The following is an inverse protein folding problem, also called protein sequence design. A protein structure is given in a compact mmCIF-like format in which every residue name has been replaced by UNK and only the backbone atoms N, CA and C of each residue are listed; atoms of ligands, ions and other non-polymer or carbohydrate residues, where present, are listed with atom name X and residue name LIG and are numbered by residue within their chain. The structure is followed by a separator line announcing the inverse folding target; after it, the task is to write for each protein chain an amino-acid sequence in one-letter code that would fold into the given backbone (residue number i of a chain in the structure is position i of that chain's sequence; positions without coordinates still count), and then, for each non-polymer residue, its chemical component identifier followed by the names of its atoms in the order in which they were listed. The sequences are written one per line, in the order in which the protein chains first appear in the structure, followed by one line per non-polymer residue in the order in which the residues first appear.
data_IF_818427790902
#
_entry.id   IF_818427790902
#
_cell.length_a   1.000
_cell.length_b   1.000
_cell.length_c   1.000
_cell.angle_alpha   90.00
_cell.angle_beta   90.00
_cell.angle_gamma   90.00
#
_symmetry.space_group_name_H-M   'P 1'
#
loop_
_entity.id
_entity.type
_entity.pdbx_description
1 polymer ?
#
# COMPACT_ATOMS: atom_id res chain seq x y z
N UNK A 1 3.24 16.68 -9.38
CA UNK A 1 2.28 15.42 -9.03
C UNK A 1 2.39 14.73 -8.21
N UNK A 2 1.03 14.30 -7.22
CA UNK A 2 0.57 13.90 -6.13
C UNK A 2 1.71 12.31 -6.42
N UNK A 3 2.55 12.06 -5.49
CA UNK A 3 3.70 10.47 -5.28
C UNK A 3 2.99 9.64 -4.92
N UNK A 4 1.46 9.92 -4.67
CA UNK A 4 0.75 8.12 -4.86
C UNK A 4 0.21 8.35 -5.69
N UNK A 5 0.15 9.27 -6.76
CA UNK A 5 -0.13 8.50 -8.25
C UNK A 5 1.07 7.37 -8.84
N UNK A 6 1.96 7.60 -8.54
CA UNK A 6 3.33 7.21 -9.13
C UNK A 6 2.64 5.19 -8.62
N UNK A 7 2.35 5.34 -7.40
CA UNK A 7 2.28 4.55 -6.51
C UNK A 7 1.16 3.43 -6.87
N UNK A 8 0.29 3.86 -7.39
CA UNK A 8 -1.38 3.65 -7.62
C UNK A 8 -1.19 2.41 -8.79
N UNK A 9 -1.94 1.42 -9.12
CA UNK A 9 -2.16 0.83 -9.89
C UNK A 9 -3.57 1.64 -10.86
N UNK A 10 -3.74 2.45 -11.67
CA UNK A 10 -4.70 2.65 -12.00
C UNK A 10 -5.78 1.89 -12.69
N UNK A 11 -5.63 0.23 -12.82
CA UNK A 11 -6.42 -0.61 -13.37
C UNK A 11 -7.15 -0.94 -12.34
N UNK A 12 -6.32 -1.65 -11.24
CA UNK A 12 -7.28 -2.42 -9.67
C UNK A 12 -7.63 -0.70 -8.87
N UNK A 13 -6.73 0.01 -8.75
CA UNK A 13 -7.08 1.55 -7.55
C UNK A 13 -6.01 1.01 -7.03
N UNK A 14 -5.48 -0.25 -6.53
CA UNK A 14 -4.53 -0.59 -5.58
C UNK A 14 -3.12 -0.54 -5.13
N UNK A 15 -2.54 0.19 -3.91
CA UNK A 15 -1.64 0.39 -4.37
C UNK A 15 -0.55 -0.44 -4.92
N UNK A 16 1.03 0.07 -5.53
CA UNK A 16 1.76 -1.46 -5.67
C UNK A 16 2.72 -1.95 -4.73
N UNK A 17 2.68 -0.78 -3.25
CA UNK A 17 3.94 -0.92 -2.36
C UNK A 17 2.77 -0.91 -1.49
N UNK A 18 3.79 -1.54 -0.52
CA UNK A 18 3.12 -1.57 0.93
C UNK A 18 3.26 0.14 1.91
N UNK A 19 2.59 0.36 2.52
CA UNK A 19 2.64 1.81 3.42
C UNK A 19 3.76 1.77 3.86
N UNK A 20 4.66 0.98 4.38
CA UNK A 20 6.19 1.32 4.69
C UNK A 20 6.75 2.15 3.82
N UNK A 21 6.76 1.61 2.37
CA UNK A 21 7.45 1.88 1.15
C UNK A 21 6.88 3.19 0.90
N UNK A 22 5.38 3.39 0.85
CA UNK A 22 4.31 5.02 0.52
C UNK A 22 5.26 5.89 1.41
N UNK A 23 5.30 5.71 2.94
CA UNK A 23 5.45 6.28 3.79
C UNK A 23 6.92 7.16 3.87
N UNK A 24 7.75 6.04 3.60
CA UNK A 24 9.43 6.32 3.22
C UNK A 24 9.28 7.46 1.85
N UNK A 25 9.10 6.78 1.02
CA UNK A 25 8.68 7.86 -0.27
C UNK A 25 8.01 9.12 -0.25
N UNK A 26 7.53 9.44 0.70
CA UNK A 26 6.56 10.83 0.99
C UNK A 26 7.33 11.73 1.80
N UNK A 27 8.00 10.92 2.07
CA UNK A 27 9.02 11.55 3.16
C UNK A 27 8.45 11.73 4.69
N UNK A 28 7.84 10.80 4.91
CA UNK A 28 6.85 10.84 6.48
C UNK A 28 7.78 10.11 7.53
N UNK A 29 8.85 9.56 6.83
CA UNK A 29 10.01 8.99 8.02
C UNK A 29 10.69 10.15 8.92
N UNK A 30 10.74 10.28 9.81
CA UNK A 30 11.67 11.02 10.76
C UNK A 30 12.38 10.44 11.17
N UNK A 31 14.27 10.38 11.40
CA UNK A 31 15.23 9.46 12.07
C UNK A 31 14.86 9.13 13.56
N UNK A 32 14.48 8.54 14.22
CA UNK A 32 14.49 7.60 15.02
C UNK A 32 13.17 7.23 15.91
N UNK A 33 12.35 7.99 15.40
CA UNK A 33 10.80 7.85 15.43
C UNK A 33 10.00 7.38 13.75
N UNK A 34 9.91 6.15 13.76
CA UNK A 34 8.49 5.59 13.14
C UNK A 34 7.26 6.30 13.83
N UNK A 35 6.65 7.73 13.46
CA UNK A 35 5.35 7.72 13.85
C UNK A 35 4.37 7.37 13.49
N UNK A 36 3.36 7.18 14.82
CA UNK A 36 2.31 6.75 14.09
C UNK A 36 1.60 7.94 13.44
N UNK A 37 1.85 8.92 12.83
CA UNK A 37 1.02 9.79 11.61
C UNK A 37 1.01 8.70 10.49
N UNK A 38 1.52 7.49 10.31
CA UNK A 38 1.21 6.85 8.55
C UNK A 38 0.09 6.04 9.73
N UNK A 39 0.18 5.36 10.46
CA UNK A 39 -0.84 4.54 11.09
C UNK A 39 -2.27 5.42 11.44
N UNK A 40 -2.42 6.59 12.05
CA UNK A 40 -3.80 7.50 12.06
C UNK A 40 -3.94 8.15 10.84
N UNK A 41 -2.97 8.29 10.05
CA UNK A 41 -3.24 8.69 8.56
C UNK A 41 -4.18 7.80 7.98
N UNK A 42 -3.83 6.26 7.96
CA UNK A 42 -5.17 5.56 7.52
C UNK A 42 -6.08 5.38 7.89
N UNK A 43 -6.07 5.62 9.43
CA UNK A 43 -7.72 5.71 10.26
C UNK A 43 -8.53 6.31 9.39
N UNK A 44 -7.98 7.84 9.70
CA UNK A 44 -8.65 8.94 9.07
C UNK A 44 -8.97 8.63 7.50
N UNK A 45 -8.16 8.12 6.95
CA UNK A 45 -8.83 8.22 5.44
C UNK A 45 -9.77 7.48 4.74
N UNK A 46 -9.36 6.19 5.86
CA UNK A 46 -10.55 5.34 5.58
C UNK A 46 -12.00 5.78 6.48
N UNK A 47 -11.72 6.41 7.30
CA UNK A 47 -12.67 7.62 7.97
C UNK A 47 -13.51 8.20 6.98
N UNK A 48 -12.90 8.83 6.22
CA UNK A 48 -13.14 10.06 5.36
C UNK A 48 -13.52 9.17 3.92
N UNK A 49 -13.57 7.43 4.27
CA UNK A 49 -14.43 6.88 2.90
C UNK A 49 -13.34 6.71 1.68
N UNK A 50 -12.17 7.31 2.18
CA UNK A 50 -11.20 7.78 0.62
C UNK A 50 -10.43 6.15 0.52
N UNK A 51 -10.11 5.67 1.44
CA UNK A 51 -9.49 4.79 1.48
C UNK A 51 -10.19 3.07 1.72
N UNK A 52 -10.03 2.31 0.98
CA UNK A 52 -10.44 0.89 2.01
C UNK A 52 -9.62 -0.17 1.82
N UNK A 53 -9.22 -0.31 3.52
CA UNK A 53 -7.86 -1.78 3.29
C UNK A 53 -8.27 -2.38 4.98
N UNK A 54 -7.80 -3.46 4.79
CA UNK A 54 -8.09 -4.74 5.85
C UNK A 54 -7.15 -4.43 6.87
N UNK A 55 -7.84 -4.20 8.20
CA UNK A 55 -6.87 -3.50 9.40
C UNK A 55 -6.20 -4.90 10.02
N UNK A 56 -5.01 -4.16 10.16
CA UNK A 56 -4.32 -5.32 10.69
C UNK A 56 -5.22 -6.01 12.00
N UNK A 57 -4.91 -7.04 12.50
CA UNK A 57 -4.94 -7.15 14.00
C UNK A 57 -4.00 -6.66 14.74
N UNK A 58 -4.83 -5.96 15.92
CA UNK A 58 -4.29 -5.64 17.01
C UNK A 58 -2.98 -6.09 17.91
N UNK A 59 -1.67 -5.82 17.28
CA UNK A 59 -0.45 -6.14 17.96
C UNK A 59 0.31 -5.03 18.80
N UNK A 60 0.22 -5.77 19.85
CA UNK A 60 0.83 -4.91 21.29
C UNK A 60 2.39 -4.68 21.56
N UNK A 61 3.07 -5.62 20.31
CA UNK A 61 4.74 -4.91 20.08
C UNK A 61 5.11 -4.63 18.65
N UNK A 62 3.61 -4.65 17.89
CA UNK A 62 3.82 -4.12 16.67
C UNK A 62 3.15 -2.45 16.49
N UNK A 63 3.70 -1.76 16.95
CA UNK A 63 2.71 0.25 16.73
C UNK A 63 3.12 0.46 15.21
N UNK A 64 3.39 -0.22 14.39
CA UNK A 64 3.32 0.18 13.60
C UNK A 64 2.46 -0.17 12.04
N UNK A 65 1.81 1.06 11.88
CA UNK A 65 0.94 1.17 11.28
C UNK A 65 -0.37 -0.02 10.99
N UNK A 66 -1.32 0.30 10.79
CA UNK A 66 -2.92 -0.91 10.79
C UNK A 66 -3.42 -1.17 9.78
N UNK A 67 -3.03 -0.66 8.73
CA UNK A 67 -3.17 -0.68 6.95
C UNK A 67 -2.63 -1.78 6.21
N UNK A 68 -2.44 -3.12 5.88
CA UNK A 68 -1.61 -3.54 4.99
C UNK A 68 -1.88 -3.66 3.28
N UNK A 69 -2.85 -3.09 3.07
CA UNK A 69 -2.98 -3.03 1.73
C UNK A 69 -4.57 -1.81 1.47
N UNK A 70 -3.94 -0.83 0.40
CA UNK A 70 -4.90 0.41 0.49
C UNK A 70 -5.19 0.25 -0.98
N UNK A 71 -6.61 0.33 -0.73
CA UNK A 71 -7.59 0.14 -2.03
C UNK A 71 -8.08 1.53 -2.31
N UNK A 72 -7.92 2.73 -3.15
CA UNK A 72 -8.50 3.73 -3.08
C UNK A 72 -9.83 3.81 -3.59
N UNK A 73 -11.23 4.74 -3.03
CA UNK A 73 -12.19 5.15 -3.11
C UNK A 73 -12.21 5.70 -4.80
N UNK A 74 -13.58 6.03 -5.00
CA UNK A 74 -14.14 6.99 -6.07
C UNK A 74 -13.63 8.77 -5.22
N UNK A 75 -14.10 8.52 -3.85
CA UNK A 75 -14.12 9.80 -3.20
C UNK A 75 -12.93 10.30 -3.04
N UNK A 76 -11.43 9.68 -2.98
CA UNK A 76 -10.04 9.74 -3.07
C UNK A 76 -9.84 10.51 -4.41
N UNK A 77 -10.47 10.35 -5.87
CA UNK A 77 -10.28 11.34 -6.98
C UNK A 77 -10.87 12.25 -7.05
N UNK A 78 -12.52 12.39 -5.94
CA UNK A 78 -12.84 13.57 -6.08
C UNK A 78 -12.42 14.49 -5.10
N UNK A 79 -11.90 13.92 -3.98
CA UNK A 79 -10.82 15.01 -2.95
C UNK A 79 -9.54 15.70 -3.93
N UNK A 80 -9.28 14.80 -4.87
CA UNK A 80 -8.15 15.43 -5.32
C UNK A 80 -8.47 16.28 -6.63
N UNK A 81 -9.55 16.60 -6.66
CA UNK A 81 -10.31 17.06 -7.95
C UNK A 81 -10.61 16.24 -9.53
N UNK A 82 -9.98 15.07 -8.83
CA UNK A 82 -9.94 14.19 -10.47
C UNK A 82 -11.22 14.30 -10.95
N UNK A 83 -11.88 14.55 -11.82
CA UNK A 83 -13.36 14.02 -12.76
C UNK A 83 -13.17 12.07 -12.41
N UNK A 84 -13.75 11.83 -12.24
CA UNK A 84 -14.06 10.11 -12.28
C UNK A 84 -14.31 9.24 -13.61
N UNK A 85 -14.70 10.47 -14.55
CA UNK A 85 -15.06 10.42 -16.07
C UNK A 85 -13.78 10.01 -16.13
N UNK A 86 -12.80 10.93 -15.80
CA UNK A 86 -11.42 10.93 -16.66
C UNK A 86 -10.70 9.11 -16.07
N UNK A 87 -10.76 9.12 -14.57
CA UNK A 87 -10.47 7.96 -13.82
C UNK A 87 -10.86 6.75 -14.52
N UNK A 88 -12.18 6.86 -15.39
CA UNK A 88 -13.09 5.44 -15.67
C UNK A 88 -12.59 5.41 -17.01
N UNK A 89 -12.28 6.28 -17.57
CA UNK A 89 -11.82 6.09 -18.89
C UNK A 89 -10.44 5.82 -19.10
N UNK A 90 -9.81 6.32 -18.19
CA UNK A 90 -7.95 5.89 -18.10
C UNK A 90 -7.98 3.97 -17.66
N UNK A 91 -8.74 4.06 -16.72
CA UNK A 91 -9.25 2.54 -16.15
C UNK A 91 -9.54 1.53 -17.62
N UNK A 92 -10.83 1.75 -18.74
CA UNK A 92 -10.80 1.58 -19.46
C UNK A 92 -9.57 1.42 -20.64
N UNK A 93 -8.78 2.77 -20.86
CA UNK A 93 -8.01 2.49 -21.47
C UNK A 93 -6.50 1.27 -21.17
N UNK A 94 -6.39 1.49 -20.32
CA UNK A 94 -5.16 0.47 -19.73
C UNK A 94 -5.78 -0.70 -19.86
N UNK A 95 -6.85 -1.45 -19.67
CA UNK A 95 -7.82 -2.38 -19.83
C UNK A 95 -7.88 -3.09 -21.61
N UNK A 96 -7.69 -1.93 -22.23
CA UNK A 96 -7.73 -2.46 -24.00
C UNK A 96 -9.70 -2.40 -23.94
N UNK A 97 -10.24 -1.91 -23.10
CA UNK A 97 -11.39 -2.01 -23.43
C UNK A 97 -11.90 -0.71 -24.03
N UNK A 98 -13.68 -0.60 -24.54
CA UNK A 98 -14.27 0.61 -24.72
C UNK A 98 -14.27 1.70 -23.77
N UNK A 99 -13.65 3.42 -24.37
CA UNK A 99 -13.31 4.04 -23.64
C UNK A 99 -15.00 4.70 -22.95
N UNK A 100 -16.06 4.19 -23.60
CA UNK A 100 -17.55 4.82 -22.69
C UNK A 100 -17.59 3.73 -21.81
N UNK A 101 -17.42 2.98 -21.45
CA UNK A 101 -17.54 1.46 -20.47
C UNK A 101 -16.98 1.91 -19.28
N UNK A 102 -17.85 2.15 -17.85
CA UNK A 102 -17.88 2.01 -17.04
C UNK A 102 -17.53 0.45 -15.97
N UNK A 103 -15.93 0.31 -16.01
CA UNK A 103 -15.17 -0.80 -15.53
C UNK A 103 -15.16 -0.95 -13.97
N UNK A 104 -16.13 -1.05 -12.92
CA UNK A 104 -16.24 -1.29 -11.32
C UNK A 104 -15.37 -1.95 -10.94
N UNK A 105 -14.51 -1.18 -9.79
CA UNK A 105 -13.73 -2.45 -9.11
C UNK A 105 -14.00 -4.08 -8.70
N UNK A 106 -15.29 -4.35 -8.61
CA UNK A 106 -15.37 -5.82 -8.55
C UNK A 106 -15.83 -6.13 -9.73
N UNK A 107 -15.01 -5.87 -10.94
CA UNK A 107 -15.28 -6.36 -12.13
C UNK A 107 -14.41 -7.60 -12.63
N UNK A 108 -14.69 -8.73 -13.10
CA UNK A 108 -14.01 -9.87 -13.08
C UNK A 108 -12.80 -9.68 -14.13
N UNK A 109 -12.81 -8.82 -15.11
CA UNK A 109 -11.50 -8.71 -15.53
C UNK A 109 -10.44 -8.14 -14.10
N UNK A 110 -10.36 -7.66 -13.64
CA UNK A 110 -9.40 -6.99 -12.82
C UNK A 110 -9.23 -8.04 -11.67
N UNK A 111 -9.61 -9.24 -11.47
CA UNK A 111 -9.56 -10.52 -10.18
C UNK A 111 -8.16 -10.91 -10.40
N UNK A 112 -7.82 -11.13 -11.68
CA UNK A 112 -6.76 -11.88 -11.98
C UNK A 112 -5.24 -10.87 -11.36
N UNK A 113 -5.66 -9.57 -12.17
CA UNK A 113 -4.95 -8.02 -11.49
C UNK A 113 -4.75 -7.86 -10.07
N UNK A 114 -5.79 -8.01 -9.38
CA UNK A 114 -5.84 -8.18 -7.95
C UNK A 114 -5.56 -8.97 -7.27
N UNK A 115 -5.31 -10.68 -7.88
CA UNK A 115 -4.29 -11.62 -7.11
C UNK A 115 -3.35 -11.67 -7.55
N UNK A 116 -2.59 -11.29 -8.78
CA UNK A 116 -1.16 -11.40 -8.91
C UNK A 116 -0.66 -9.76 -8.14
N UNK A 117 -0.87 -8.57 -7.72
CA UNK A 117 -0.95 -7.61 -7.10
C UNK A 117 -0.59 -8.06 -5.49
N UNK A 118 -1.87 -8.68 -4.88
CA UNK A 118 -1.93 -9.66 -3.42
C UNK A 118 -0.30 -10.55 -3.03
N UNK A 119 -0.02 -11.32 -4.36
CA UNK A 119 1.09 -12.12 -4.68
C UNK A 119 1.78 -11.76 -4.58
N UNK A 120 2.53 -10.42 -5.49
CA UNK A 120 3.40 -9.64 -5.08
C UNK A 120 3.96 -9.01 -4.16
N UNK A 121 2.59 -8.08 -3.16
CA UNK A 121 3.26 -8.02 -1.74
C UNK A 121 3.51 -8.53 -0.50
N UNK A 122 2.40 -9.89 -0.68
CA UNK A 122 3.41 -10.93 0.13
C UNK A 122 4.23 -11.57 -0.44
N UNK A 123 5.13 -11.54 -1.53
CA UNK A 123 6.03 -12.31 -1.91
C UNK A 123 7.11 -11.06 -0.87
N UNK A 124 6.66 -9.51 -1.02
CA UNK A 124 8.22 -9.07 -1.12
C UNK A 124 7.74 -8.56 0.57
N UNK A 125 6.91 -9.30 1.11
CA UNK A 125 6.38 -9.31 2.79
C UNK A 125 7.29 -10.42 3.26
N UNK A 126 6.87 -11.53 2.60
CA UNK A 126 7.97 -12.61 2.93
C UNK A 126 9.64 -12.37 3.21
N UNK A 127 10.28 -11.63 1.46
CA UNK A 127 11.59 -11.76 1.55
C UNK A 127 12.11 -10.52 2.97
N UNK A 128 10.92 -9.36 3.10
CA UNK A 128 11.51 -8.12 4.35
C UNK A 128 11.76 -9.34 5.47
N UNK A 129 10.85 -9.60 5.76
CA UNK A 129 10.88 -11.08 7.12
C UNK A 129 12.15 -11.64 7.30
N UNK A 130 12.37 -12.64 5.95
CA UNK A 130 13.57 -13.15 5.87
C UNK A 130 14.98 -12.39 6.23
N UNK A 131 15.01 -11.01 5.57
CA UNK A 131 16.27 -10.42 5.61
C UNK A 131 16.62 -9.72 6.80
N UNK A 132 15.06 -9.80 7.53
CA UNK A 132 15.03 -9.07 9.37
C UNK A 132 15.93 -10.37 10.49
N UNK A 133 15.28 -11.86 9.64
CA UNK A 133 16.11 -12.60 10.72
C UNK A 133 17.18 -13.37 10.22
N UNK A 134 17.52 -12.82 9.15
CA UNK A 134 19.13 -13.42 8.92
C UNK A 134 20.12 -12.27 9.63
N UNK A 135 19.61 -11.30 9.96
CA UNK A 135 19.94 -9.58 10.35
C UNK A 135 20.54 -10.06 11.59
N UNK A 136 19.35 -10.78 12.18
CA UNK A 136 19.32 -10.75 13.73
C UNK A 136 20.29 -12.15 14.10
N UNK A 137 20.12 -12.93 13.08
CA UNK A 137 21.23 -14.07 13.53
C UNK A 137 22.45 -13.39 13.58
N UNK A 138 22.66 -12.65 11.94
CA UNK A 138 24.23 -12.24 12.23
C UNK A 138 24.24 -11.58 13.62
N UNK A 139 23.47 -10.71 13.58
CA UNK A 139 23.91 -9.79 15.05
C UNK A 139 24.04 -10.65 16.32
N UNK A 140 23.31 -11.62 16.53
CA UNK A 140 23.70 -12.65 17.28
C UNK A 140 24.90 -13.31 17.54
N UNK A 141 25.38 -13.79 16.33
CA UNK A 141 26.71 -14.00 16.53
C UNK A 141 27.65 -13.47 16.24
N UNK A 142 27.31 -12.16 15.95
CA UNK A 142 28.43 -10.96 16.52
C UNK A 142 28.73 -10.38 17.72
N UNK A 143 27.81 -10.97 18.68
CA UNK A 143 27.67 -10.69 20.33
C UNK A 143 28.29 -11.88 21.25
N UNK A 144 28.08 -13.09 20.20
CA UNK A 144 29.13 -13.92 20.83
C UNK A 144 30.31 -14.09 20.52
N UNK A 145 30.71 -13.89 19.41
CA UNK A 145 32.38 -13.32 18.86
C UNK A 145 33.12 -12.21 19.74
N UNK A 146 32.73 -11.51 20.36
CA UNK A 146 33.21 -10.19 20.51
C UNK A 146 34.10 -10.71 21.59
N UNK A 147 35.86 -10.94 21.59
CA UNK A 147 36.51 -11.02 22.05
C UNK A 147 36.31 -10.29 24.21
N UNK A 148 36.84 -11.06 24.86
CA UNK A 148 36.63 -10.11 26.67
C UNK A 148 37.58 -9.39 26.74
#
# INVERSE_FOLDING_TARGET
MLAILDDLDLRTWQTRHNLKILSERAGLTTKHKHISRASRGCDRLFWLNLIITEKAPFNPYDAKCACKQIEVTESFFAALGIPLKMVYRERARLLKADPSEVIHAWDSRLLPIRIQNIQRMAAAGLARMKARREAARQRKKDYYTQPS
#
